data_IF_874691063802
#
_entry.id   IF_874691063802
#
_cell.length_a   1.000
_cell.length_b   1.000
_cell.length_c   1.000
_cell.angle_alpha   90.00
_cell.angle_beta   90.00
_cell.angle_gamma   90.00
#
_symmetry.space_group_name_H-M   'P 1'
#
loop_
_entity.id
_entity.type
_entity.pdbx_description
1 polymer ?
#
# COMPACT_ATOMS: atom_id res chain seq x y z
N UNK A 1 5.74 -19.48 -2.68
CA UNK A 1 5.71 -17.87 -2.03
C UNK A 1 3.97 -17.23 -2.61
N UNK A 2 3.04 -16.81 -1.86
CA UNK A 2 1.96 -16.28 -2.25
C UNK A 2 2.78 -14.50 -3.01
N UNK A 3 2.48 -14.37 -3.83
CA UNK A 3 2.60 -12.84 -4.49
C UNK A 3 3.06 -12.00 -3.63
N UNK A 4 1.40 -11.41 -2.67
CA UNK A 4 1.54 -10.42 -1.19
C UNK A 4 2.69 -10.80 -0.90
N UNK A 5 2.97 -11.85 -0.11
CA UNK A 5 4.34 -12.19 0.83
C UNK A 5 5.36 -11.72 0.30
N UNK A 6 5.93 -11.75 -1.40
CA UNK A 6 6.84 -11.41 -1.80
C UNK A 6 6.83 -9.87 -2.03
N UNK A 7 5.55 -9.09 -2.28
CA UNK A 7 5.80 -7.76 -2.04
C UNK A 7 6.13 -7.35 -0.81
N UNK A 8 5.67 -7.76 0.39
CA UNK A 8 5.45 -7.15 1.51
C UNK A 8 6.70 -7.38 2.30
N UNK A 9 6.99 -8.74 2.10
CA UNK A 9 9.23 -8.97 2.10
C UNK A 9 9.62 -7.80 1.69
N UNK A 10 9.47 -7.25 0.71
CA UNK A 10 10.23 -6.14 0.06
C UNK A 10 10.23 -5.00 0.60
N UNK A 11 8.56 -4.26 0.94
CA UNK A 11 8.74 -3.22 1.56
C UNK A 11 8.70 -3.19 3.08
N UNK A 12 8.98 -3.93 3.62
CA UNK A 12 9.76 -4.21 5.08
C UNK A 12 11.13 -4.25 5.07
N UNK A 13 11.92 -4.21 3.80
CA UNK A 13 13.14 -3.88 4.14
C UNK A 13 13.50 -2.66 3.68
N UNK A 14 12.79 -2.01 3.04
CA UNK A 14 12.27 -0.17 3.04
C UNK A 14 12.30 0.60 4.22
N UNK A 15 11.04 -0.42 4.73
CA UNK A 15 10.04 0.45 5.93
C UNK A 15 11.27 -0.43 7.38
N UNK A 16 11.22 1.15 8.11
CA UNK A 16 11.85 1.10 9.45
C UNK A 16 11.27 0.27 10.38
N UNK A 17 12.29 0.05 11.48
CA UNK A 17 11.95 -0.54 12.78
C UNK A 17 10.59 0.90 13.30
N UNK A 18 10.69 0.61 14.34
CA UNK A 18 9.93 1.49 15.52
C UNK A 18 10.37 3.25 15.64
N UNK A 19 9.34 3.87 15.27
CA UNK A 19 9.79 5.60 15.04
C UNK A 19 8.94 5.87 16.28
N UNK A 20 9.33 7.33 16.40
CA UNK A 20 8.44 8.21 17.36
C UNK A 20 9.13 9.68 17.43
N UNK A 21 8.67 10.51 16.19
CA UNK A 21 9.44 11.40 16.03
C UNK A 21 8.34 12.64 16.86
N UNK A 22 8.59 13.49 17.31
CA UNK A 22 7.94 14.85 17.82
C UNK A 22 7.91 15.92 16.71
N UNK A 23 8.20 15.82 15.38
CA UNK A 23 7.85 16.61 14.48
C UNK A 23 7.25 16.06 13.37
N UNK A 24 7.19 13.93 13.69
CA UNK A 24 6.42 13.57 12.60
C UNK A 24 4.91 14.05 12.71
N UNK A 25 4.14 14.29 11.96
CA UNK A 25 2.54 13.40 11.84
C UNK A 25 2.15 12.55 12.06
N UNK A 26 3.06 11.55 11.86
CA UNK A 26 2.17 10.19 11.83
C UNK A 26 2.25 9.57 13.47
N UNK A 27 2.99 10.60 14.54
CA UNK A 27 3.37 9.63 16.21
C UNK A 27 4.13 8.94 15.84
N UNK A 28 3.74 7.74 16.82
CA UNK A 28 4.28 6.35 17.11
C UNK A 28 4.14 5.13 15.66
N UNK A 29 5.38 4.95 14.87
CA UNK A 29 5.03 3.83 13.76
C UNK A 29 6.19 3.03 14.29
N UNK A 30 5.55 1.75 13.43
CA UNK A 30 6.73 0.64 13.65
C UNK A 30 6.07 -0.66 11.92
N UNK A 31 7.15 -0.83 11.37
CA UNK A 31 6.96 -1.62 10.10
C UNK A 31 6.13 -0.61 9.04
N UNK A 32 6.36 0.81 9.13
CA UNK A 32 5.27 1.66 8.43
C UNK A 32 4.30 2.04 8.51
N UNK A 33 3.51 1.39 9.90
CA UNK A 33 1.98 1.63 10.45
C UNK A 33 2.10 2.42 11.71
N UNK A 34 1.48 3.57 11.59
CA UNK A 34 1.46 4.57 12.26
C UNK A 34 -0.13 4.25 13.37
N UNK A 35 0.14 4.28 14.59
CA UNK A 35 -0.73 4.38 15.60
C UNK A 35 -1.90 4.39 15.44
N UNK A 36 -2.90 5.23 14.76
CA UNK A 36 -3.95 5.43 14.96
C UNK A 36 -4.82 4.24 13.27
N UNK A 37 -3.50 4.04 12.31
CA UNK A 37 -3.81 2.93 11.86
C UNK A 37 -3.92 1.33 12.36
N UNK A 38 -3.11 1.30 13.06
CA UNK A 38 -2.98 -0.03 14.32
C UNK A 38 -4.07 -0.39 14.85
N UNK A 39 -4.65 1.18 15.64
CA UNK A 39 -6.18 1.35 16.16
C UNK A 39 -7.45 0.94 15.74
N UNK A 40 -7.16 1.08 14.16
CA UNK A 40 -8.48 0.93 13.32
C UNK A 40 -8.34 -1.26 12.99
N UNK A 41 -7.65 -1.15 13.20
CA UNK A 41 -6.97 -2.46 12.80
C UNK A 41 -7.45 -3.73 13.99
N UNK A 42 -8.00 -2.97 14.94
CA UNK A 42 -7.31 -3.74 16.44
C UNK A 42 -6.03 -3.74 17.39
N UNK A 43 -5.07 -3.06 16.94
CA UNK A 43 -4.11 -3.35 18.20
C UNK A 43 -4.30 -2.51 19.14
N UNK A 44 -4.25 -2.85 20.22
CA UNK A 44 -4.40 -2.07 21.11
C UNK A 44 -3.44 -2.10 22.31
N UNK A 45 -1.77 -2.45 21.88
CA UNK A 45 -0.83 -3.06 22.20
C UNK A 45 0.40 -1.08 22.44
N UNK A 46 1.25 -1.46 23.27
CA UNK A 46 2.45 -0.30 22.73
C UNK A 46 2.48 -0.54 21.39
N UNK A 47 3.03 0.81 20.43
CA UNK A 47 3.52 0.12 19.08
C UNK A 47 4.93 -0.30 18.98
N UNK A 48 5.46 -0.32 20.17
CA UNK A 48 6.69 -0.89 20.33
C UNK A 48 7.12 -2.24 19.57
N UNK A 49 5.94 -2.83 20.43
CA UNK A 49 5.84 -4.35 20.79
C UNK A 49 4.77 -4.80 19.41
N UNK A 50 4.27 -4.04 18.69
CA UNK A 50 3.55 -4.23 17.55
C UNK A 50 3.88 -5.76 16.66
N UNK A 51 3.01 -7.08 16.54
CA UNK A 51 3.53 -7.74 16.14
C UNK A 51 3.63 -8.03 14.56
N UNK A 52 4.34 -8.06 13.61
CA UNK A 52 4.60 -8.40 12.51
C UNK A 52 3.38 -8.80 11.56
N UNK A 53 2.52 -9.33 12.14
CA UNK A 53 1.27 -10.40 11.72
C UNK A 53 -0.13 -9.18 11.40
N UNK A 54 0.07 -8.35 12.39
CA UNK A 54 -0.79 -7.28 12.59
C UNK A 54 -0.06 -6.16 11.13
N UNK A 55 0.85 -5.65 10.86
CA UNK A 55 0.96 -5.21 9.92
C UNK A 55 0.86 -5.73 8.52
N UNK A 56 1.47 -7.37 8.58
CA UNK A 56 1.09 -7.64 7.45
C UNK A 56 -0.81 -7.97 7.19
N UNK A 57 -1.30 -7.91 8.10
CA UNK A 57 -2.62 -7.79 7.94
C UNK A 57 -3.31 -6.20 7.36
N UNK A 58 -2.58 -5.59 8.00
CA UNK A 58 -2.97 -3.73 7.73
C UNK A 58 -2.45 -3.93 5.99
N UNK A 59 -1.24 -4.60 5.54
CA UNK A 59 -0.63 -4.21 4.17
C UNK A 59 -1.79 -4.90 3.42
N UNK A 60 -2.08 -6.10 3.32
CA UNK A 60 -2.94 -7.14 2.60
C UNK A 60 -4.04 -6.61 2.29
N UNK A 61 -4.83 -6.23 3.51
CA UNK A 61 -6.18 -5.85 3.39
C UNK A 61 -6.08 -4.18 2.68
N UNK A 62 -5.47 -3.04 3.34
CA UNK A 62 -5.47 -1.68 2.99
C UNK A 62 -4.99 -1.51 1.76
N UNK A 63 -3.89 -1.93 1.25
CA UNK A 63 -2.84 -1.01 0.01
C UNK A 63 -2.71 -1.92 -0.76
N UNK A 64 -2.98 -3.29 -0.37
CA UNK A 64 -2.86 -4.69 -1.91
C UNK A 64 -4.33 -4.87 -2.56
N UNK A 65 -5.27 -5.66 -1.71
CA UNK A 65 -6.41 -6.00 -1.57
C UNK A 65 -7.64 -5.14 -2.00
N UNK A 66 -7.70 -4.24 -1.22
CA UNK A 66 -8.35 -2.81 -1.68
C UNK A 66 -8.52 -2.33 -2.91
N UNK A 67 -7.28 -2.17 -3.21
CA UNK A 67 -7.02 -1.73 -4.46
C UNK A 67 -7.38 -2.78 -5.73
N UNK A 68 -7.63 -3.72 -5.57
CA UNK A 68 -7.41 -4.74 -6.89
C UNK A 68 -5.76 -5.52 -7.19
N UNK A 69 -4.55 -5.39 -6.18
CA UNK A 69 -3.27 -5.32 -7.12
C UNK A 69 -3.24 -7.16 -7.21
N UNK A 70 -4.02 -7.90 -6.64
CA UNK A 70 -4.15 -9.19 -6.84
C UNK A 70 -4.66 -9.69 -7.89
N UNK A 71 -5.61 -8.64 -8.69
CA UNK A 71 -6.44 -9.14 -9.96
C UNK A 71 -5.41 -8.46 -10.80
N UNK A 72 -3.99 -8.42 -10.84
CA UNK A 72 -2.95 -7.88 -12.18
C UNK A 72 -2.44 -9.13 -12.09
N UNK A 73 -1.98 -9.05 -13.85
CA UNK A 73 -1.18 -10.42 -14.41
C UNK A 73 0.24 -10.12 -14.09
N UNK A 74 0.45 -8.83 -14.57
CA UNK A 74 2.23 -8.33 -14.06
C UNK A 74 2.65 -8.27 -12.27
N UNK A 75 3.33 -9.13 -11.84
CA UNK A 75 3.94 -8.94 -10.58
C UNK A 75 4.94 -7.35 -10.62
N UNK A 76 5.24 -7.33 -11.31
CA UNK A 76 5.80 -5.97 -11.29
C UNK A 76 5.27 -4.76 -11.21
N UNK A 77 4.16 -4.69 -12.18
CA UNK A 77 2.89 -3.14 -11.95
C UNK A 77 2.39 -3.49 -10.36
N UNK A 78 2.26 -4.61 -9.74
CA UNK A 78 1.44 -4.69 -8.63
C UNK A 78 2.60 -3.63 -7.65
N UNK A 79 3.63 -4.68 -7.89
CA UNK A 79 4.78 -4.18 -6.82
C UNK A 79 5.14 -3.22 -6.76
N UNK A 80 5.24 -2.02 -7.91
CA UNK A 80 5.54 -0.61 -8.27
C UNK A 80 4.23 -0.20 -7.90
N UNK A 81 2.99 -0.49 -8.18
CA UNK A 81 1.65 0.32 -7.59
C UNK A 81 0.87 0.18 -6.14
N UNK A 82 1.48 -0.96 -5.22
CA UNK A 82 1.52 -0.85 -4.26
C UNK A 82 2.57 -0.51 -3.17
N UNK A 83 3.70 -0.50 -3.55
CA UNK A 83 4.96 0.57 -2.72
C UNK A 83 4.34 2.09 -3.30
N UNK A 84 3.93 2.66 -4.74
CA UNK A 84 3.28 3.58 -4.15
C UNK A 84 2.19 4.42 -3.44
N UNK A 85 1.06 3.87 -3.52
CA UNK A 85 0.40 3.47 -2.41
C UNK A 85 0.52 3.38 -1.06
N UNK A 86 1.50 2.93 -1.09
CA UNK A 86 2.44 2.53 0.53
C UNK A 86 2.93 4.29 1.52
N UNK A 87 3.70 5.00 0.34
CA UNK A 87 4.72 5.79 0.41
C UNK A 87 3.82 7.20 0.37
N UNK A 88 2.92 7.33 -1.24
CA UNK A 88 1.72 8.75 -1.50
C UNK A 88 0.19 8.22 -1.01
N UNK A 89 -0.02 7.23 -0.71
CA UNK A 89 -1.94 6.91 -0.49
C UNK A 89 -2.49 7.13 -1.50
N UNK A 90 -3.71 7.68 -1.51
CA UNK A 90 -4.33 8.09 -2.71
C UNK A 90 -3.51 8.82 -3.79
N UNK A 91 -2.65 9.12 -4.00
CA UNK A 91 -1.40 10.03 -4.85
C UNK A 91 -0.70 8.82 -5.57
N UNK A 92 -0.50 8.06 -5.12
CA UNK A 92 0.08 6.77 -5.83
C UNK A 92 -0.47 6.21 -6.95
N UNK A 93 -2.16 5.83 -6.28
CA UNK A 93 -3.45 5.52 -7.27
C UNK A 93 -3.42 6.35 -8.85
N UNK A 94 -3.62 7.82 -8.16
CA UNK A 94 -3.78 9.14 -8.78
C UNK A 94 -2.40 8.79 -10.18
N UNK A 95 -1.40 8.92 -9.96
CA UNK A 95 -0.19 8.40 -10.48
C UNK A 95 -0.51 7.55 -11.54
N UNK A 96 -0.68 6.37 -11.39
CA UNK A 96 -0.79 5.01 -12.18
C UNK A 96 -2.06 5.52 -12.74
N UNK A 97 -3.19 5.96 -12.91
CA UNK A 97 -4.30 6.39 -13.93
C UNK A 97 -3.63 7.49 -14.67
N UNK A 98 -2.89 8.70 -14.25
CA UNK A 98 -2.09 9.43 -15.28
C UNK A 98 -1.51 9.07 -16.14
N UNK A 99 -0.61 7.72 -15.60
CA UNK A 99 0.34 7.26 -16.63
C UNK A 99 0.08 6.57 -17.63
N UNK A 100 -1.56 5.38 -17.29
CA UNK A 100 -1.79 5.26 -18.19
C UNK A 100 -2.54 6.19 -19.22
N UNK A 101 -3.21 7.14 -19.15
CA UNK A 101 -3.76 8.32 -19.61
C UNK A 101 -2.58 9.04 -21.07
N UNK A 102 -1.22 8.86 -20.58
CA UNK A 102 -0.16 9.27 -21.24
C UNK A 102 0.37 8.27 -21.85
N UNK A 103 -0.29 7.09 -21.75
CA UNK A 103 -0.29 5.80 -22.97
C UNK A 103 -1.39 5.41 -23.72
N UNK A 104 -2.18 6.18 -23.68
CA UNK A 104 -3.11 6.36 -24.75
C UNK A 104 -4.91 5.88 -23.85
N UNK A 105 -4.91 5.52 -22.91
CA UNK A 105 -6.43 5.23 -22.36
C UNK A 105 -7.26 6.48 -21.82
N UNK A 106 -8.30 6.18 -21.66
CA UNK A 106 -9.16 6.90 -20.95
C UNK A 106 -9.96 6.63 -19.98
N UNK A 107 -8.74 7.10 -18.52
CA UNK A 107 -9.46 7.00 -17.29
C UNK A 107 -9.75 8.14 -16.86
N UNK A 108 -10.20 8.32 -15.65
CA UNK A 108 -10.78 9.63 -14.62
C UNK A 108 -9.61 9.22 -13.36
N UNK A 109 -8.97 10.50 -13.45
CA UNK A 109 -7.95 9.93 -12.13
C UNK A 109 -8.46 10.77 -11.25
N UNK A 110 -9.29 9.68 -10.44
CA UNK A 110 -9.79 10.11 -9.52
C UNK A 110 -9.15 9.62 -8.24
N UNK A 111 -8.08 8.29 -8.24
CA UNK A 111 -6.97 7.77 -6.90
C UNK A 111 -8.37 6.18 -6.81
N UNK A 112 -9.17 6.23 -7.19
CA UNK A 112 -9.63 4.74 -7.04
C UNK A 112 -9.79 3.85 -8.37
N UNK A 113 -8.55 2.78 -8.15
CA UNK A 113 -8.33 1.92 -9.01
C UNK A 113 -9.65 0.74 -9.15
N UNK A 114 -10.22 0.91 -9.99
CA UNK A 114 -11.60 0.57 -10.50
C UNK A 114 -11.36 -0.58 -11.65
N UNK A 115 -12.58 -1.19 -12.02
CA UNK A 115 -12.89 -1.94 -13.25
C UNK A 115 -12.11 -1.75 -14.35
N UNK A 116 -12.08 0.10 -14.44
CA UNK A 116 -11.41 0.79 -15.57
C UNK A 116 -9.98 0.56 -15.53
N UNK A 117 -9.36 0.97 -14.62
CA UNK A 117 -8.11 1.38 -14.21
C UNK A 117 -7.43 -0.39 -14.27
N UNK A 118 -8.16 -1.25 -13.31
CA UNK A 118 -7.26 -2.16 -13.74
C UNK A 118 -7.52 -3.26 -14.69
N UNK A 119 -8.37 -3.06 -15.51
CA UNK A 119 -8.34 -3.37 -16.93
C UNK A 119 -6.84 -3.13 -17.93
N UNK A 120 -6.76 -1.17 -17.76
CA UNK A 120 -5.96 -0.83 -18.39
C UNK A 120 -4.47 -1.55 -17.62
N UNK A 121 -4.29 -1.78 -16.45
CA UNK A 121 -3.13 -1.95 -15.98
C UNK A 121 -2.79 -3.46 -16.55
N UNK A 122 -3.65 -4.44 -17.01
CA UNK A 122 -3.86 -5.29 -17.69
C UNK A 122 -3.29 -5.97 -18.85
N UNK A 123 -3.50 -4.70 -19.74
CA UNK A 123 -2.74 -4.70 -21.11
C UNK A 123 -1.73 -4.59 -21.48
#
# INVERSE_FOLDING_TARGET
MDRFEKIFDYLLKVEGGYSNDKNDRGGKTKYGIIESEARKYGYKGNMRDMPLEIAREIYNKKYYHKNGLDTLKSDKIALSICDFIVNAGNWGAKKAQAALNELGFDLRVDGILGEKSLAALNE
#
